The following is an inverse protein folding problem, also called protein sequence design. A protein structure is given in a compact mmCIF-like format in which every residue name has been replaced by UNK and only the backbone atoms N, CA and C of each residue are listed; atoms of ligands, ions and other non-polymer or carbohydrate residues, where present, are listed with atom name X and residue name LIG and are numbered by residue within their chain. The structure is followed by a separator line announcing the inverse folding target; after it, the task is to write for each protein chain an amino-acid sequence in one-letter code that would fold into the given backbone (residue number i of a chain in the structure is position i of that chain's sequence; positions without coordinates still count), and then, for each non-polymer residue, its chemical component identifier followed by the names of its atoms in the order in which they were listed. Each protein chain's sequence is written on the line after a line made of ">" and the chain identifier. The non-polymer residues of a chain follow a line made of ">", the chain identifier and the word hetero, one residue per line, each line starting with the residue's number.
data_IF_967444635444
#
_entry.id   IF_967444635444
#
_cell.length_a   1.000
_cell.length_b   1.000
_cell.length_c   1.000
_cell.angle_alpha   90.00
_cell.angle_beta   90.00
_cell.angle_gamma   90.00
#
_symmetry.space_group_name_H-M   'P 1'
#
loop_
_entity.id
_entity.type
_entity.pdbx_description
1 polymer ?
#
# COMPACT_ATOMS: atom_id res chain seq x y z
N UNK A 1 9.68 23.79 -22.77
CA UNK A 1 10.06 22.37 -22.92
C UNK A 1 8.69 21.61 -21.93
N UNK A 2 7.85 20.97 -22.12
CA UNK A 2 6.85 20.52 -21.63
C UNK A 2 7.59 19.58 -20.53
N UNK A 3 7.12 19.03 -19.46
CA UNK A 3 7.10 18.60 -18.53
C UNK A 3 5.97 17.37 -18.54
N UNK A 4 6.85 15.62 -18.40
CA UNK A 4 6.03 14.69 -17.88
C UNK A 4 5.41 14.53 -16.37
N UNK A 5 4.56 14.00 -16.00
CA UNK A 5 3.89 13.55 -14.93
C UNK A 5 4.50 12.18 -14.53
N UNK A 6 5.21 11.68 -13.24
CA UNK A 6 5.80 10.47 -13.21
C UNK A 6 5.38 9.59 -12.13
N UNK A 7 4.38 8.81 -12.19
CA UNK A 7 3.71 8.18 -10.73
C UNK A 7 4.64 7.04 -10.94
N UNK A 8 5.70 7.08 -9.54
CA UNK A 8 6.30 5.58 -8.93
C UNK A 8 5.43 5.22 -8.10
N UNK A 9 5.31 3.86 -8.18
CA UNK A 9 4.19 2.95 -7.23
C UNK A 9 4.52 2.23 -6.98
N UNK A 10 4.81 1.34 -5.59
CA UNK A 10 4.43 0.03 -4.95
C UNK A 10 2.96 -0.63 -5.12
N UNK A 11 2.00 0.38 -5.46
CA UNK A 11 0.50 -0.53 -5.62
C UNK A 11 -0.12 -0.55 -7.09
N UNK A 12 -1.32 -0.91 -7.57
CA UNK A 12 -1.82 -0.88 -8.51
C UNK A 12 -2.12 0.24 -8.53
N UNK A 13 -2.16 0.77 -10.07
CA UNK A 13 -2.15 2.28 -10.33
C UNK A 13 -4.37 2.31 -10.38
N UNK A 14 -4.53 2.70 -9.35
CA UNK A 14 -6.44 3.10 -9.57
C UNK A 14 -6.87 4.24 -10.07
N UNK A 15 -7.42 4.26 -11.10
CA UNK A 15 -8.42 5.02 -11.90
C UNK A 15 -8.89 6.55 -10.85
N UNK A 16 -9.30 6.18 -9.95
CA UNK A 16 -10.06 7.01 -8.96
C UNK A 16 -8.85 7.84 -7.55
N UNK A 17 -8.02 7.26 -8.02
CA UNK A 17 -6.80 8.07 -6.93
C UNK A 17 -6.12 8.63 -7.54
N UNK A 18 -5.47 8.20 -8.79
CA UNK A 18 -5.27 9.13 -10.00
C UNK A 18 -5.77 9.85 -9.94
N UNK A 19 -7.50 10.41 -10.53
CA UNK A 19 -7.97 11.63 -10.59
C UNK A 19 -8.15 12.38 -9.51
N UNK A 20 -7.75 11.82 -8.21
CA UNK A 20 -7.95 12.97 -7.19
C UNK A 20 -6.27 13.38 -7.09
N UNK A 21 -5.39 12.55 -7.12
CA UNK A 21 -3.35 13.22 -7.52
C UNK A 21 -3.81 14.10 -8.76
N UNK A 22 -4.66 14.23 -9.83
CA UNK A 22 -4.40 15.23 -10.95
C UNK A 22 -5.27 16.64 -10.52
N UNK A 23 -6.59 16.43 -9.14
CA UNK A 23 -6.73 17.31 -9.19
C UNK A 23 -6.12 18.24 -8.14
N UNK A 24 -5.34 16.94 -7.33
CA UNK A 24 -4.56 17.84 -6.20
C UNK A 24 -3.37 18.87 -7.01
N UNK A 25 -3.04 18.30 -7.97
CA UNK A 25 -1.40 18.71 -8.74
C UNK A 25 -2.01 19.89 -9.82
N UNK A 26 -3.40 20.13 -10.21
CA UNK A 26 -4.14 21.50 -10.57
C UNK A 26 -4.57 22.55 -9.77
N UNK A 27 -4.99 21.95 -8.85
CA UNK A 27 -4.98 23.15 -7.40
C UNK A 27 -3.54 23.27 -7.04
N UNK A 28 -2.38 22.76 -6.90
CA UNK A 28 -1.60 23.07 -6.36
C UNK A 28 -0.49 24.60 -7.35
N UNK A 29 -0.16 23.87 -8.58
CA UNK A 29 0.37 24.84 -9.67
C UNK A 29 -0.58 25.65 -10.13
N UNK A 30 -1.95 26.01 -10.22
CA UNK A 30 -2.79 26.55 -10.63
C UNK A 30 -3.02 26.78 -12.12
N UNK A 31 -3.01 25.10 -12.53
CA UNK A 31 -3.01 24.16 -13.88
C UNK A 31 -4.33 24.45 -13.87
N UNK A 32 -5.34 25.16 -15.36
CA UNK A 32 -6.56 24.29 -16.20
C UNK A 32 -5.94 23.38 -16.63
N UNK A 33 -6.99 21.97 -16.35
CA UNK A 33 -6.92 20.83 -16.63
C UNK A 33 -8.45 19.94 -16.85
N UNK A 34 -8.25 19.22 -17.72
CA UNK A 34 -9.35 18.76 -18.48
C UNK A 34 -9.40 17.35 -17.61
N UNK A 35 -10.04 16.88 -17.15
CA UNK A 35 -10.42 15.08 -16.80
C UNK A 35 -11.08 14.45 -17.02
N UNK A 36 -11.16 13.73 -18.14
CA UNK A 36 -12.01 12.82 -18.63
C UNK A 36 -12.28 11.46 -17.91
N UNK A 37 -12.64 10.51 -18.90
CA UNK A 37 -12.53 8.96 -18.84
C UNK A 37 -10.70 8.50 -18.47
N UNK A 38 -10.38 8.48 -17.39
CA UNK A 38 -9.26 7.74 -17.47
C UNK A 38 -8.96 6.03 -17.66
N UNK A 39 -7.89 6.11 -18.59
CA UNK A 39 -7.44 4.94 -18.80
C UNK A 39 -5.74 4.68 -18.80
N UNK A 40 -5.40 3.21 -18.54
CA UNK A 40 -3.81 3.25 -18.05
C UNK A 40 -3.37 2.05 -19.08
N UNK A 41 -3.02 2.11 -19.84
CA UNK A 41 -2.29 0.93 -21.06
C UNK A 41 -1.14 0.96 -20.50
N UNK A 42 -0.55 -0.37 -20.98
CA UNK A 42 0.87 -0.74 -20.84
C UNK A 42 1.50 0.04 -22.68
N UNK A 43 2.93 0.20 -22.46
CA UNK A 43 3.37 0.92 -23.41
C UNK A 43 4.27 -0.41 -24.03
N UNK A 44 3.71 -1.04 -25.64
CA UNK A 44 4.74 -2.02 -26.00
C UNK A 44 5.46 -1.00 -26.73
N UNK A 45 6.97 -1.78 -26.99
CA UNK A 45 7.48 -1.99 -28.04
C UNK A 45 8.08 -3.26 -28.78
N UNK A 46 7.83 -3.03 -29.72
CA UNK A 46 8.14 -4.48 -30.59
C UNK A 46 6.95 -5.62 -30.18
N UNK A 47 5.61 -5.27 -29.68
CA UNK A 47 4.95 -6.19 -28.72
C UNK A 47 5.17 -6.83 -27.45
N UNK A 48 6.43 -5.82 -26.80
CA UNK A 48 6.84 -6.38 -25.37
C UNK A 48 6.81 -4.84 -24.78
N UNK A 49 6.22 -5.63 -23.27
CA UNK A 49 6.03 -4.19 -22.58
C UNK A 49 7.00 -3.58 -22.15
N UNK A 50 7.20 -2.45 -21.65
CA UNK A 50 8.35 -1.46 -21.59
C UNK A 50 8.36 -1.55 -19.85
N UNK A 51 7.58 -2.18 -19.44
CA UNK A 51 7.58 -1.61 -17.95
C UNK A 51 7.39 -0.19 -17.53
N UNK A 52 6.52 0.26 -18.44
CA UNK A 52 5.79 1.92 -18.21
C UNK A 52 4.24 1.82 -18.72
N UNK A 53 3.38 1.85 -18.31
CA UNK A 53 2.02 2.38 -18.62
C UNK A 53 2.03 3.90 -19.01
N UNK A 54 1.19 4.30 -19.77
CA UNK A 54 1.08 5.73 -19.99
C UNK A 54 -0.40 5.77 -19.56
N UNK A 55 -1.00 7.20 -19.01
CA UNK A 55 -2.27 7.61 -18.52
C UNK A 55 -2.66 8.45 -19.86
N UNK A 56 -4.26 8.19 -20.06
CA UNK A 56 -4.64 8.93 -21.07
C UNK A 56 -6.46 9.37 -20.20
N UNK A 57 -6.38 10.47 -20.94
CA UNK A 57 -7.83 11.39 -19.92
C UNK A 57 -7.76 12.19 -19.04
N UNK A 58 -6.35 12.70 -18.50
CA UNK A 58 -5.67 14.00 -18.47
C UNK A 58 -5.07 14.66 -19.38
N UNK A 59 -5.56 15.87 -19.80
CA UNK A 59 -4.88 17.06 -20.38
C UNK A 59 -4.94 18.38 -19.76
N UNK A 60 -3.71 18.44 -19.47
CA UNK A 60 -2.61 19.98 -19.09
C UNK A 60 -2.10 20.33 -20.29
N UNK A 61 -2.20 21.51 -21.10
CA UNK A 61 -0.84 22.41 -21.82
C UNK A 61 0.47 22.29 -21.13
N UNK A 62 0.55 22.06 -19.91
CA UNK A 62 1.85 21.93 -19.04
C UNK A 62 2.34 20.85 -18.83
N UNK A 63 1.53 19.62 -19.32
CA UNK A 63 1.87 18.15 -19.25
C UNK A 63 2.01 17.62 -19.96
N UNK A 64 2.97 16.90 -20.53
CA UNK A 64 3.29 16.52 -22.00
C UNK A 64 2.46 15.05 -22.10
N UNK A 65 3.20 14.23 -20.95
CA UNK A 65 2.53 12.98 -20.51
C UNK A 65 2.44 12.45 -19.18
N UNK A 66 1.30 11.71 -18.59
CA UNK A 66 1.18 11.06 -17.68
C UNK A 66 1.86 9.63 -17.61
N UNK A 67 3.18 9.19 -16.88
CA UNK A 67 3.47 7.74 -16.79
C UNK A 67 3.19 7.75 -15.20
N UNK A 68 3.16 5.97 -15.03
CA UNK A 68 3.31 5.02 -14.15
C UNK A 68 4.31 4.18 -14.18
N UNK A 69 5.37 4.13 -12.94
CA UNK A 69 6.13 2.84 -13.51
C UNK A 69 6.33 1.86 -11.72
N UNK A 70 6.25 0.95 -11.72
CA UNK A 70 6.51 0.23 -10.10
C UNK A 70 8.04 0.00 -10.40
N UNK A 71 7.54 0.16 -8.39
CA UNK A 71 9.21 0.65 -7.75
C UNK A 71 8.83 -0.51 -6.73
N UNK A 72 10.00 -0.50 -5.72
CA UNK A 72 9.70 -1.21 -5.03
C UNK A 72 10.82 -0.33 -4.08
N UNK A 73 10.43 -0.63 -2.68
CA UNK A 73 11.18 0.51 -1.29
C UNK A 73 12.00 -0.41 -0.96
N UNK A 74 13.83 -0.15 -0.79
CA UNK A 74 14.51 -0.54 0.18
C UNK A 74 14.31 -0.78 1.76
N UNK A 75 13.24 0.10 2.32
CA UNK A 75 12.54 -0.14 3.57
C UNK A 75 11.02 0.54 3.40
N UNK A 76 10.63 1.38 4.49
CA UNK A 76 9.33 1.87 4.84
C UNK A 76 8.97 3.07 3.97
N UNK A 77 8.46 2.44 2.18
CA UNK A 77 8.08 3.50 1.41
C UNK A 77 6.61 3.70 1.13
N UNK A 78 6.51 5.19 0.96
CA UNK A 78 5.26 5.54 0.41
C UNK A 78 4.84 4.83 -0.61
N UNK A 79 3.24 4.76 -0.94
CA UNK A 79 2.61 4.11 -1.86
C UNK A 79 2.80 4.67 -3.42
N UNK A 80 2.50 5.96 -3.60
CA UNK A 80 3.48 6.47 -4.32
C UNK A 80 4.45 7.92 -4.23
N UNK A 81 4.72 7.88 -5.25
CA UNK A 81 5.94 9.37 -5.31
C UNK A 81 5.84 9.94 -7.17
N UNK A 82 5.18 11.41 -7.10
CA UNK A 82 5.15 12.05 -8.12
C UNK A 82 6.18 12.99 -8.45
N UNK A 83 6.67 12.75 -9.74
CA UNK A 83 7.74 13.90 -9.89
C UNK A 83 6.99 14.76 -11.29
N UNK A 84 7.61 15.96 -11.39
CA UNK A 84 6.75 16.92 -12.10
C UNK A 84 8.10 17.06 -13.30
N UNK A 85 9.05 16.42 -14.16
CA UNK A 85 9.90 16.59 -14.99
C UNK A 85 10.44 16.44 -16.34
N UNK A 86 10.98 16.46 -17.11
CA UNK A 86 11.09 16.05 -18.37
C UNK A 86 11.65 14.26 -18.64
N UNK A 87 12.24 14.39 -17.93
CA UNK A 87 13.22 12.94 -17.86
C UNK A 87 12.90 11.55 -16.94
N UNK A 88 12.72 10.59 -17.08
CA UNK A 88 12.07 9.67 -15.99
C UNK A 88 13.20 9.52 -14.71
N UNK A 89 12.37 9.42 -13.60
CA UNK A 89 13.04 9.83 -12.01
C UNK A 89 13.71 8.91 -12.27
N UNK A 90 15.08 9.54 -11.25
CA UNK A 90 16.53 8.98 -10.77
C UNK A 90 16.57 9.35 -9.15
N UNK A 91 17.26 8.87 -8.21
CA UNK A 91 17.15 8.48 -7.03
C UNK A 91 17.54 10.23 -6.55
N UNK A 92 18.27 10.78 -7.60
CA UNK A 92 19.08 12.48 -7.20
C UNK A 92 17.52 13.45 -7.40
N UNK A 93 16.48 13.18 -8.32
CA UNK A 93 14.93 13.83 -8.40
C UNK A 93 14.28 13.77 -7.15
N UNK A 94 13.72 15.00 -6.98
CA UNK A 94 12.73 15.39 -5.85
C UNK A 94 11.48 15.13 -6.12
N UNK A 95 10.78 14.49 -5.52
CA UNK A 95 9.18 14.00 -5.86
C UNK A 95 8.36 15.35 -5.40
N UNK A 96 7.52 16.06 -6.10
CA UNK A 96 6.79 17.14 -5.66
C UNK A 96 5.17 16.66 -4.83
N UNK A 97 5.26 15.01 -4.65
CA UNK A 97 3.85 14.46 -3.91
C UNK A 97 4.98 13.14 -3.38
N UNK A 98 4.88 12.68 -1.73
CA UNK A 98 4.98 11.74 -1.48
C UNK A 98 3.87 11.24 -0.91
N UNK A 99 3.30 10.16 -1.34
CA UNK A 99 1.22 9.44 -1.01
C UNK A 99 1.46 8.17 -0.18
N UNK A 100 0.87 8.29 0.83
CA UNK A 100 0.36 6.99 1.46
C UNK A 100 -1.04 6.90 1.15
N UNK A 101 -1.10 5.48 0.45
CA UNK A 101 -2.93 5.66 0.41
C UNK A 101 -3.51 4.61 1.38
N UNK A 102 -4.79 4.71 1.71
CA UNK A 102 -5.50 3.99 2.41
C UNK A 102 -6.76 4.13 2.17
N UNK A 103 -6.96 2.94 2.21
CA UNK A 103 -9.13 2.65 2.08
C UNK A 103 -9.59 2.44 3.27
N UNK A 104 -9.14 1.98 4.87
CA UNK A 104 -8.93 2.07 5.67
C UNK A 104 -9.40 2.91 6.60
N UNK A 105 -11.35 3.06 6.95
CA UNK A 105 -11.61 4.39 7.90
C UNK A 105 -11.65 3.83 9.16
N UNK A 106 -11.25 4.61 10.53
CA UNK A 106 -11.69 4.48 11.69
C UNK A 106 -12.41 3.41 12.25
N UNK A 107 -13.58 3.39 11.38
CA UNK A 107 -14.66 2.35 11.45
C UNK A 107 -13.88 0.71 11.63
N UNK A 108 -13.11 0.86 10.70
CA UNK A 108 -12.96 -1.04 10.80
C UNK A 108 -11.77 -1.36 12.00
N UNK A 109 -10.66 -0.37 11.67
CA UNK A 109 -9.27 -0.68 12.79
C UNK A 109 -9.19 0.71 12.94
N UNK A 110 -9.15 0.98 14.23
CA UNK A 110 -8.84 2.32 14.78
C UNK A 110 -7.24 2.37 15.03
N UNK A 111 -6.29 1.50 15.63
CA UNK A 111 -5.01 1.85 15.64
C UNK A 111 -4.57 1.60 13.98
N UNK A 112 -5.13 0.37 12.78
CA UNK A 112 -4.07 0.39 11.79
C UNK A 112 -4.99 1.56 11.31
N UNK A 113 -5.76 1.95 11.12
CA UNK A 113 -6.15 3.20 10.20
C UNK A 113 -5.43 4.49 10.06
N UNK A 114 -4.39 4.73 11.27
CA UNK A 114 -3.58 5.92 11.64
C UNK A 114 -2.68 5.62 11.96
N UNK A 115 -2.20 5.15 12.29
CA UNK A 115 -0.42 5.05 13.43
C UNK A 115 0.37 3.90 12.61
N UNK A 116 -0.36 3.11 12.11
CA UNK A 116 0.83 1.88 11.24
C UNK A 116 1.40 2.57 10.45
N UNK A 117 1.14 3.51 9.39
CA UNK A 117 0.79 4.51 8.14
C UNK A 117 2.40 5.69 8.56
N UNK A 118 1.72 6.13 9.69
CA UNK A 118 2.41 7.40 10.29
C UNK A 118 3.92 7.35 10.11
N UNK A 119 4.95 5.90 10.54
CA UNK A 119 6.34 5.88 9.90
C UNK A 119 6.61 6.52 9.25
N UNK A 120 5.70 5.71 8.10
CA UNK A 120 6.28 6.59 6.02
C UNK A 120 6.55 7.89 6.36
N UNK A 121 5.90 8.50 6.47
CA UNK A 121 6.10 10.08 6.50
C UNK A 121 7.43 10.26 7.77
N UNK A 122 7.18 9.71 8.52
CA UNK A 122 8.58 10.13 9.42
C UNK A 122 9.85 9.20 8.43
N UNK A 123 9.74 8.19 8.35
CA UNK A 123 10.66 7.58 7.12
C UNK A 123 11.34 8.85 6.14
N UNK A 124 10.44 9.15 4.91
CA UNK A 124 10.71 10.01 4.12
C UNK A 124 10.80 10.93 3.97
N UNK A 125 10.78 11.90 5.18
CA UNK A 125 11.50 13.38 5.62
C UNK A 125 13.25 13.34 5.89
N UNK A 126 13.60 11.67 5.83
CA UNK A 126 15.10 11.64 5.55
C UNK A 126 15.65 11.32 4.20
N UNK A 127 14.61 11.44 3.35
CA UNK A 127 15.13 11.49 2.31
C UNK A 127 14.80 12.70 1.33
N UNK A 128 13.36 13.23 1.03
CA UNK A 128 13.13 14.01 0.01
C UNK A 128 11.86 14.84 1.34
N UNK A 129 12.39 15.58 2.15
CA UNK A 129 12.34 17.18 3.33
C UNK A 129 11.33 17.65 2.79
N UNK A 130 11.11 18.22 1.51
CA UNK A 130 11.13 19.09 0.50
C UNK A 130 9.73 18.75 -0.04
N UNK A 131 9.85 17.26 -0.06
CA UNK A 131 8.11 16.46 -0.87
C UNK A 131 7.38 16.93 0.26
N UNK A 132 6.32 17.36 -0.31
CA UNK A 132 4.94 17.27 0.10
C UNK A 132 4.22 15.97 0.34
N UNK A 133 4.37 15.84 1.70
CA UNK A 133 3.89 14.89 2.38
C UNK A 133 1.87 14.52 2.66
N UNK A 134 1.43 13.50 2.01
CA UNK A 134 -0.01 13.23 1.35
C UNK A 134 -0.60 11.50 2.04
N UNK A 135 -1.41 11.81 2.94
CA UNK A 135 -2.08 10.68 3.30
C UNK A 135 -3.57 10.87 2.72
N UNK A 136 -3.84 9.94 1.72
CA UNK A 136 -5.09 9.80 0.50
C UNK A 136 -6.20 8.81 1.27
N UNK A 137 -6.77 8.99 1.45
CA UNK A 137 -8.54 8.05 1.21
C UNK A 137 -8.44 7.94 0.87
N UNK A 138 -8.84 6.46 0.23
CA UNK A 138 -9.56 5.75 -1.10
C UNK A 138 -10.65 5.18 -0.47
N UNK A 139 -11.42 5.75 0.40
CA UNK A 139 -12.55 5.02 0.93
C UNK A 139 -13.39 4.49 0.19
N UNK A 140 -13.73 2.75 0.09
CA UNK A 140 -15.06 1.90 -0.56
C UNK A 140 -16.31 1.67 0.23
N UNK A 141 -16.49 2.46 1.97
CA UNK A 141 -17.00 2.49 2.28
C UNK A 141 -17.33 3.76 3.35
N UNK A 142 -18.52 3.77 3.77
CA UNK A 142 -18.69 5.09 4.47
C UNK A 142 -18.03 5.32 5.43
N UNK A 143 -17.84 6.77 5.38
CA UNK A 143 -16.81 7.21 6.43
C UNK A 143 -17.20 7.25 7.64
N UNK A 144 -16.89 7.15 8.88
CA UNK A 144 -17.53 7.31 10.22
C UNK A 144 -18.06 8.90 10.74
N UNK A 145 -18.94 8.81 11.12
CA UNK A 145 -19.39 10.18 11.47
C UNK A 145 -18.61 10.60 12.75
N UNK A 146 -18.85 10.40 13.50
CA UNK A 146 -17.86 10.37 14.78
C UNK A 146 -16.58 9.69 14.46
N UNK A 147 -15.24 10.71 15.12
CA UNK A 147 -14.22 9.97 14.81
C UNK A 147 -13.81 9.68 15.80
N UNK A 148 -12.82 8.32 16.18
CA UNK A 148 -12.43 7.71 17.34
C UNK A 148 -11.48 9.13 18.30
N UNK A 149 -11.26 8.93 19.80
CA UNK A 149 -9.91 9.61 20.12
C UNK A 149 -8.78 9.20 19.49
N UNK A 150 -8.29 8.14 18.75
CA UNK A 150 -7.35 7.77 18.47
C UNK A 150 -6.72 8.14 17.07
N UNK A 151 -7.96 8.38 16.04
CA UNK A 151 -8.51 8.94 14.74
C UNK A 151 -7.40 10.42 15.08
N UNK A 152 -8.45 11.09 15.94
CA UNK A 152 -8.19 12.67 16.14
C UNK A 152 -6.78 12.32 16.47
N UNK A 153 -6.09 11.93 17.57
CA UNK A 153 -4.71 12.03 17.91
C UNK A 153 -3.98 11.88 17.20
N UNK A 154 -3.81 10.72 16.05
CA UNK A 154 -3.02 10.47 14.96
C UNK A 154 -2.92 11.55 14.21
N UNK A 155 -4.37 11.74 13.62
CA UNK A 155 -4.93 12.90 12.37
C UNK A 155 -3.92 14.41 13.16
N UNK A 156 -4.06 14.80 14.12
CA UNK A 156 -3.44 16.10 14.50
C UNK A 156 -1.73 15.58 14.20
N UNK A 157 -1.31 14.39 15.17
CA UNK A 157 -0.04 14.47 14.81
C UNK A 157 0.86 14.15 13.11
N UNK A 158 -0.49 14.12 12.54
CA UNK A 158 0.01 13.68 10.95
C UNK A 158 -0.23 15.42 10.51
N UNK A 159 -1.10 16.07 10.86
CA UNK A 159 -0.80 17.69 10.27
C UNK A 159 0.03 18.11 10.58
N UNK A 160 0.40 18.19 12.47
CA UNK A 160 1.71 18.67 12.90
C UNK A 160 2.66 18.45 12.07
N UNK A 161 2.97 17.51 11.70
CA UNK A 161 4.28 17.01 10.63
C UNK A 161 3.98 17.49 9.44
N UNK A 162 3.02 18.40 8.73
CA UNK A 162 2.69 18.70 7.55
C UNK A 162 2.26 17.78 6.53
N UNK A 163 1.48 16.89 6.91
CA UNK A 163 1.15 15.94 6.05
C UNK A 163 -0.38 16.81 5.95
N UNK A 164 -0.65 16.58 4.78
CA UNK A 164 -2.04 17.02 4.32
C UNK A 164 -2.91 15.82 4.15
N UNK A 165 -4.14 15.40 3.91
CA UNK A 165 -4.86 14.43 4.00
C UNK A 165 -6.11 15.09 2.69
N UNK A 166 -6.25 14.06 2.36
CA UNK A 166 -7.10 13.89 0.80
C UNK A 166 -8.30 12.87 1.19
N UNK A 167 -9.47 13.26 0.19
CA UNK A 167 -10.24 12.39 0.35
C UNK A 167 -10.98 12.20 1.30
N UNK A 168 -10.76 12.74 2.68
CA UNK A 168 -11.56 12.21 3.77
C UNK A 168 -12.13 13.58 4.27
N UNK A 169 -13.35 13.84 4.64
CA UNK A 169 -13.73 14.96 5.31
C UNK A 169 -13.01 15.35 6.87
N UNK A 170 -12.65 16.31 7.28
CA UNK A 170 -12.20 17.01 8.64
C UNK A 170 -12.99 17.89 8.86
N UNK A 171 -13.56 17.92 10.52
CA UNK A 171 -13.63 19.35 10.84
C UNK A 171 -12.68 19.65 11.23
N UNK A 172 -12.93 21.03 10.81
CA UNK A 172 -11.94 22.11 11.14
C UNK A 172 -11.50 22.38 12.66
N UNK A 173 -12.32 22.69 13.34
CA UNK A 173 -12.20 22.93 14.43
C UNK A 173 -11.83 21.58 14.96
N UNK A 174 -11.79 20.66 15.08
CA UNK A 174 -10.93 18.96 15.76
C UNK A 174 -9.81 19.09 15.46
N UNK A 175 -9.80 19.14 13.75
CA UNK A 175 -8.10 18.23 13.35
C UNK A 175 -7.47 19.82 12.91
N UNK A 176 -6.76 20.18 14.26
CA UNK A 176 -6.25 20.83 13.71
C UNK A 176 -4.54 20.69 14.43
N UNK A 177 -3.31 21.22 13.66
CA UNK A 177 -2.29 20.68 13.95
C UNK A 177 -1.61 21.23 15.67
N UNK A 178 -0.92 20.26 16.21
CA UNK A 178 -0.73 20.81 17.88
C UNK A 178 0.13 22.31 17.80
N UNK A 179 -0.10 23.05 18.84
CA UNK A 179 0.98 24.34 18.60
C UNK A 179 1.68 23.63 19.91
N UNK A 180 1.80 23.03 20.96
CA UNK A 180 2.60 22.74 22.07
C UNK A 180 2.96 21.43 22.35
N UNK A 181 3.98 21.34 23.40
CA UNK A 181 4.53 19.37 23.70
C UNK A 181 3.10 19.26 24.79
N UNK A 182 2.81 20.31 25.35
CA UNK A 182 2.04 19.87 26.45
C UNK A 182 0.17 19.68 26.00
N UNK A 183 -0.17 20.26 25.18
CA UNK A 183 -1.01 19.83 24.31
C UNK A 183 -1.64 18.42 23.69
N UNK A 184 -0.50 18.10 23.37
CA UNK A 184 -0.05 16.48 23.09
C UNK A 184 -0.33 15.60 24.17
N UNK A 185 0.27 15.86 25.38
CA UNK A 185 0.38 15.00 26.82
C UNK A 185 -1.35 15.40 26.94
N UNK A 186 -1.79 16.33 27.10
CA UNK A 186 -3.31 16.74 27.73
C UNK A 186 -4.09 16.04 26.80
N UNK A 187 -4.09 15.64 25.40
CA UNK A 187 -4.70 15.10 24.82
C UNK A 187 -4.87 13.81 25.01
N UNK A 188 -3.60 13.29 25.05
CA UNK A 188 -3.43 11.83 25.23
C UNK A 188 -3.51 11.51 26.48
N UNK A 189 -3.65 12.01 27.58
CA UNK A 189 -4.05 11.70 28.84
C UNK A 189 -5.45 11.22 29.00
N UNK A 190 -6.48 12.33 28.43
CA UNK A 190 -7.81 12.85 28.72
C UNK A 190 -8.24 11.50 27.49
N UNK A 191 -7.47 10.49 27.00
CA UNK A 191 -7.86 9.46 26.27
C UNK A 191 -8.33 8.20 27.00
N UNK A 192 -9.20 7.45 26.79
CA UNK A 192 -9.45 5.94 27.23
C UNK A 192 -8.25 5.04 27.16
N UNK A 193 -7.86 4.38 28.54
CA UNK A 193 -6.33 3.97 28.44
C UNK A 193 -7.14 2.41 27.71
N UNK A 194 -5.78 1.95 27.18
CA UNK A 194 -5.92 0.67 27.04
C UNK A 194 -6.60 -0.20 27.84
N UNK A 195 -6.97 -1.53 26.99
CA UNK A 195 -7.64 -2.88 28.21
C UNK A 195 -6.34 -3.50 29.26
N UNK A 196 -6.71 -3.87 30.40
CA UNK A 196 -6.54 -4.58 31.41
C UNK A 196 -5.37 -5.80 30.62
N UNK A 197 -3.92 -5.60 31.07
CA UNK A 197 -3.18 -6.42 31.00
C UNK A 197 -2.64 -5.90 29.25
N UNK A 198 -2.66 -4.47 28.62
CA UNK A 198 -1.93 -4.26 27.47
C UNK A 198 -1.17 -2.85 28.36
N UNK A 199 -0.32 -2.29 27.13
CA UNK A 199 0.67 -1.23 28.11
C UNK A 199 0.22 -0.08 26.98
N UNK A 200 -0.63 1.00 27.55
CA UNK A 200 -1.28 2.40 27.25
C UNK A 200 0.57 2.81 26.98
N UNK A 201 0.07 4.12 26.01
CA UNK A 201 0.65 5.12 25.42
C UNK A 201 0.17 5.95 26.21
N UNK A 202 1.58 6.45 26.87
CA UNK A 202 1.60 7.73 28.12
C UNK A 202 2.45 8.43 28.06
N UNK A 203 2.81 9.97 28.15
CA UNK A 203 4.06 10.36 28.20
C UNK A 203 3.61 11.74 29.24
N UNK A 204 5.00 11.01 29.48
CA UNK A 204 5.72 11.62 31.54
C UNK A 204 6.89 12.84 30.33
N UNK A 205 6.68 14.33 30.89
CA UNK A 205 7.47 15.27 30.18
C UNK A 205 8.35 15.34 31.81
N UNK A 206 9.59 15.50 31.61
CA UNK A 206 10.82 16.04 32.97
C UNK A 206 11.09 16.91 31.98
N UNK A 207 12.52 17.42 33.01
CA UNK A 207 13.64 18.52 32.74
C UNK A 207 14.18 18.18 31.55
N UNK A 208 14.92 16.88 31.65
CA UNK A 208 15.81 16.52 30.34
C UNK A 208 15.46 15.45 29.70
N UNK A 209 14.25 14.56 29.39
CA UNK A 209 13.48 14.05 29.09
C UNK A 209 11.82 13.43 29.13
N UNK A 210 11.32 13.36 27.92
CA UNK A 210 9.88 12.86 27.82
C UNK A 210 10.31 11.37 27.75
N UNK A 211 9.54 10.93 28.41
CA UNK A 211 9.20 9.05 28.77
C UNK A 211 8.11 8.76 27.59
N UNK A 212 7.90 7.88 26.86
CA UNK A 212 7.03 7.46 26.29
C UNK A 212 6.39 6.13 26.19
N UNK A 213 5.70 5.90 27.13
CA UNK A 213 5.50 3.97 27.27
C UNK A 213 4.48 4.06 25.75
N UNK A 214 5.12 1.93 25.52
CA UNK A 214 5.02 1.84 24.29
C UNK A 214 5.32 0.42 24.13
N UNK A 215 4.62 -0.55 24.10
CA UNK A 215 4.59 -2.06 23.46
C UNK A 215 5.49 -1.82 22.17
N UNK A 216 6.51 -2.41 21.92
CA UNK A 216 7.46 -2.87 20.84
C UNK A 216 7.30 -4.30 19.91
N UNK A 217 7.43 -4.91 21.50
CA UNK A 217 7.44 -6.52 21.11
C UNK A 217 6.57 -6.80 20.90
N UNK A 218 6.62 -7.88 19.77
CA UNK A 218 5.38 -8.98 19.26
C UNK A 218 6.23 -10.45 18.33
N UNK A 219 5.37 -11.04 18.41
CA UNK A 219 6.32 -12.37 17.73
C UNK A 219 7.15 -12.84 17.87
N UNK A 220 7.73 -12.72 19.04
CA UNK A 220 9.41 -13.04 19.05
C UNK A 220 10.45 -11.37 18.69
N UNK A 221 9.76 -10.58 18.95
CA UNK A 221 11.01 -9.17 18.10
C UNK A 221 10.44 -8.01 18.14
N UNK A 222 11.05 -6.82 17.76
CA UNK A 222 10.03 -5.52 17.56
C UNK A 222 9.91 -5.22 16.26
N UNK A 223 8.43 -5.53 16.47
CA UNK A 223 7.64 -5.75 15.07
C UNK A 223 5.84 -5.68 15.73
N UNK A 224 5.87 -4.55 16.37
CA UNK A 224 4.77 -4.03 16.63
C UNK A 224 4.29 -3.04 15.89
N UNK A 225 3.66 -3.04 15.22
CA UNK A 225 3.62 -2.05 13.79
C UNK A 225 2.58 -1.17 14.04
N UNK A 226 1.44 -0.93 14.63
CA UNK A 226 0.78 -0.19 15.19
C UNK A 226 1.27 1.15 16.39
N UNK A 227 2.30 0.40 17.09
CA UNK A 227 2.96 1.25 18.20
C UNK A 227 4.62 1.65 17.60
N UNK A 228 5.06 0.61 16.53
CA UNK A 228 6.22 1.46 15.85
C UNK A 228 5.95 3.04 15.25
N UNK A 229 4.59 2.54 14.12
CA UNK A 229 4.04 3.68 13.65
C UNK A 229 3.98 4.72 15.19
N UNK A 230 3.15 4.59 15.47
CA UNK A 230 2.62 5.58 17.12
C UNK A 230 3.88 6.51 17.31
N UNK A 231 4.61 5.48 18.02
CA UNK A 231 6.08 6.02 18.50
C UNK A 231 7.02 7.21 17.62
N UNK A 232 7.08 6.58 16.33
CA UNK A 232 7.43 7.16 16.05
C UNK A 232 6.82 8.81 15.33
N UNK A 233 5.92 9.03 14.71
CA UNK A 233 5.23 10.04 14.89
C UNK A 233 5.31 11.24 15.69
N UNK A 234 4.89 10.49 17.25
CA UNK A 234 4.92 11.23 18.86
C UNK A 234 6.54 12.22 18.36
N UNK A 235 7.75 11.36 18.49
CA UNK A 235 8.52 11.67 18.83
C UNK A 235 9.21 12.21 17.69
N UNK A 236 8.59 12.13 16.95
CA UNK A 236 8.97 13.17 15.15
C UNK A 236 8.24 14.50 15.27
N UNK A 237 6.90 14.67 15.62
CA UNK A 237 5.98 16.02 16.04
C UNK A 237 7.34 16.72 17.39
N UNK A 238 7.06 15.88 18.32
CA UNK A 238 8.22 16.15 19.75
C UNK A 238 9.03 17.48 19.16
N UNK A 239 9.93 16.52 18.07
CA UNK A 239 11.00 17.28 17.60
C UNK A 239 11.14 18.73 17.50
N UNK A 240 9.77 18.58 16.12
CA UNK A 240 9.13 19.39 15.07
C UNK A 240 8.55 20.83 16.11
N UNK A 241 8.00 20.18 17.32
CA UNK A 241 7.73 21.46 18.56
C UNK A 241 8.92 22.12 19.47
N UNK A 242 9.98 21.64 18.97
CA UNK A 242 11.84 22.54 19.20
C UNK A 242 12.03 21.38 20.45
N UNK A 243 11.27 19.91 21.12
CA UNK A 243 12.04 19.29 22.02
C UNK A 243 13.44 18.88 21.51
N UNK A 244 14.22 19.62 22.24
CA UNK A 244 16.15 19.08 22.10
C UNK A 244 16.34 17.94 22.76
N UNK A 245 15.93 17.77 24.04
CA UNK A 245 16.44 16.70 25.44
C UNK A 245 16.07 15.62 24.98
N UNK A 246 16.39 14.49 25.36
CA UNK A 246 16.15 13.23 25.34
C UNK A 246 14.61 12.63 25.27
N UNK A 247 13.94 11.53 24.13
CA UNK A 247 12.82 10.54 23.86
C UNK A 247 13.05 9.54 24.31
N UNK A 248 12.73 9.14 25.18
CA UNK A 248 13.18 7.63 26.08
C UNK A 248 11.51 6.79 26.05
N UNK A 249 11.79 5.81 25.09
CA UNK A 249 10.43 4.91 24.72
C UNK A 249 10.76 3.67 26.08
N UNK A 250 9.72 3.58 26.90
CA UNK A 250 9.44 2.75 28.34
C UNK A 250 8.42 1.49 28.15
N UNK A 251 8.58 0.61 28.68
CA UNK A 251 7.87 -0.40 28.67
C UNK A 251 7.45 -1.19 26.93
N UNK A 252 8.48 -1.33 26.73
CA UNK A 252 8.30 -1.71 25.02
C UNK A 252 8.37 -3.02 24.92
N UNK A 253 9.34 -3.96 26.04
CA UNK A 253 9.29 -5.34 26.36
C UNK A 253 10.44 -6.24 25.08
N UNK A 254 11.15 -5.07 25.08
CA UNK A 254 12.24 -5.86 24.39
C UNK A 254 13.48 -6.11 25.05
N UNK A 255 14.05 -6.89 24.74
CA UNK A 255 15.65 -7.30 25.01
C UNK A 255 16.81 -6.94 24.44
N UNK A 256 17.74 -6.70 24.58
CA UNK A 256 19.32 -6.09 23.48
C UNK A 256 19.05 -7.00 22.10
N UNK A 257 18.73 -8.56 22.81
CA UNK A 257 18.91 -9.27 21.36
C UNK A 257 17.51 -9.00 19.75
N UNK A 258 17.05 -7.81 20.60
CA UNK A 258 15.38 -7.96 19.91
C UNK A 258 15.68 -6.09 19.07
N UNK A 259 17.20 -5.38 18.87
CA UNK A 259 17.40 -4.72 18.44
C UNK A 259 18.36 -4.48 17.81
N UNK A 260 17.59 -4.70 16.16
CA UNK A 260 19.15 -4.80 15.18
C UNK A 260 18.85 -3.47 14.42
N UNK A 261 20.38 -3.52 13.55
CA UNK A 261 20.40 -2.04 13.08
C UNK A 261 19.51 -2.10 11.36
N UNK A 262 19.00 -2.95 10.99
CA UNK A 262 17.89 -3.22 10.20
C UNK A 262 16.55 -2.59 10.52
N UNK A 263 15.97 -2.69 11.37
CA UNK A 263 15.05 -2.51 12.19
C UNK A 263 14.26 -1.42 11.42
N UNK A 264 13.09 -0.75 10.73
CA UNK A 264 12.46 0.50 10.53
C UNK A 264 12.70 1.28 11.96
N UNK A 265 12.09 0.66 13.13
CA UNK A 265 12.36 1.70 14.33
C UNK A 265 13.18 1.86 14.62
N UNK A 266 14.82 1.49 14.60
CA UNK A 266 16.05 1.83 15.42
C UNK A 266 16.20 2.20 13.96
N UNK A 267 16.13 2.50 12.84
CA UNK A 267 16.58 3.25 11.75
C UNK A 267 16.05 4.85 12.04
N UNK A 268 14.77 4.85 12.21
CA UNK A 268 14.00 6.19 12.71
C UNK A 268 14.60 6.48 14.04
N UNK A 269 14.83 5.77 15.00
CA UNK A 269 15.57 6.00 16.73
C UNK A 269 16.10 6.60 16.21
N UNK A 270 17.56 6.51 15.51
CA UNK A 270 18.74 6.65 15.14
C UNK A 270 18.65 8.34 14.41
N UNK A 271 17.50 8.67 13.91
CA UNK A 271 17.49 9.99 12.72
C UNK A 271 16.75 10.97 13.77
N UNK A 272 16.49 10.53 14.63
CA UNK A 272 15.64 11.43 15.52
C UNK A 272 15.80 11.48 16.94
N UNK A 273 16.89 10.92 17.12
CA UNK A 273 17.13 10.34 18.44
C UNK A 273 16.55 9.90 19.60
N UNK A 274 15.74 8.86 19.51
CA UNK A 274 15.09 8.18 20.11
C UNK A 274 15.89 6.90 21.16
N UNK A 275 15.74 7.09 22.37
CA UNK A 275 16.39 6.06 23.13
C UNK A 275 15.41 5.15 23.45
N UNK A 276 15.74 3.76 23.87
CA UNK A 276 15.43 2.91 24.72
C UNK A 276 15.59 2.35 25.99
N UNK A 277 14.52 2.11 27.10
CA UNK A 277 14.85 2.05 28.24
C UNK A 277 15.30 0.82 28.66
N UNK A 278 17.20 1.25 29.20
CA UNK A 278 17.41 0.00 29.69
C UNK A 278 18.68 -0.63 28.53
N UNK A 279 18.28 0.37 27.59
CA UNK A 279 18.62 -0.73 26.26
C UNK A 279 19.74 0.26 25.39
N UNK A 280 21.09 -0.70 24.79
CA UNK A 280 21.84 0.14 23.84
C UNK A 280 20.94 0.10 22.28
N UNK A 281 20.47 1.51 21.79
CA UNK A 281 19.95 1.65 20.40
C UNK A 281 21.26 1.61 19.55
N UNK A 282 21.52 0.71 18.84
CA UNK A 282 22.99 0.47 18.06
C UNK A 282 22.91 1.47 16.99
N UNK A 283 24.40 2.15 16.48
CA UNK A 283 24.05 3.14 15.34
C UNK A 283 23.37 2.13 14.11
N UNK A 284 22.53 3.00 13.35
CA UNK A 284 22.07 2.41 12.40
C UNK A 284 21.73 3.22 11.15
N UNK A 285 22.09 3.34 9.80
CA UNK A 285 22.23 3.83 8.53
C UNK A 285 21.22 3.43 7.94
N UNK A 286 20.56 4.31 7.30
CA UNK A 286 19.43 4.23 6.38
C UNK A 286 20.00 3.66 5.19
N UNK A 287 19.28 3.49 4.10
CA UNK A 287 20.01 2.62 2.77
C UNK A 287 19.74 4.24 2.26
N UNK A 288 21.00 4.19 1.36
CA UNK A 288 21.25 5.53 0.50
C UNK A 288 19.62 5.74 -0.45
N UNK A 289 19.61 4.70 -1.23
CA UNK A 289 18.39 4.85 -2.06
C UNK A 289 17.56 3.93 -0.93
N UNK A 290 15.97 5.41 -1.86
CA UNK A 290 14.87 5.27 -0.75
C UNK A 290 13.87 4.14 -1.87
N UNK A 291 14.14 4.07 -3.40
CA UNK A 291 13.46 3.37 -3.69
C UNK A 291 14.34 2.65 -5.09
N UNK A 292 13.79 1.45 -6.07
CA UNK A 292 14.21 1.15 -6.83
C UNK A 292 12.98 0.88 -7.83
N UNK A 293 13.77 0.39 -9.30
CA UNK A 293 12.17 -0.03 -10.29
C UNK A 293 12.35 -1.31 -10.14
N UNK A 294 11.33 -1.57 -10.00
CA UNK A 294 10.79 -2.94 -9.56
C UNK A 294 11.08 -4.19 -10.92
N UNK A 295 11.91 -5.11 -10.78
CA UNK A 295 12.64 -6.14 -11.66
C UNK A 295 11.97 -7.35 -11.67
N UNK A 296 11.97 -7.69 -10.46
CA UNK A 296 11.85 -9.00 -9.65
C UNK A 296 10.20 -9.45 -9.11
N UNK A 297 9.33 -8.25 -8.89
CA UNK A 297 8.34 -8.68 -8.28
C UNK A 297 7.21 -9.62 -8.92
N UNK A 298 6.84 -10.07 -8.01
CA UNK A 298 5.52 -10.99 -8.86
C UNK A 298 4.80 -10.50 -9.27
N UNK A 299 4.10 -9.25 -8.33
CA UNK A 299 3.07 -8.51 -8.11
C UNK A 299 2.92 -7.56 -10.03
N UNK A 300 4.44 -7.44 -10.43
CA UNK A 300 4.55 -7.31 -12.28
C UNK A 300 3.78 -7.77 -12.87
N UNK A 301 3.44 -9.48 -12.83
CA UNK A 301 2.43 -10.10 -13.71
C UNK A 301 1.11 -9.96 -13.36
N UNK A 302 0.99 -9.84 -12.31
CA UNK A 302 -0.52 -9.88 -11.78
C UNK A 302 -1.14 -8.40 -12.01
N UNK A 303 -0.58 -7.45 -11.79
CA UNK A 303 -0.89 -6.10 -11.99
C UNK A 303 -1.00 -5.80 -13.37
N UNK A 304 -0.20 -6.22 -14.25
CA UNK A 304 -0.23 -6.37 -15.95
C UNK A 304 -1.50 -6.93 -16.03
N UNK A 305 -1.82 -8.28 -15.81
CA UNK A 305 -3.08 -9.17 -16.32
C UNK A 305 -4.38 -8.25 -16.01
N UNK A 306 -4.23 -7.51 -14.95
CA UNK A 306 -5.26 -6.63 -13.90
C UNK A 306 -5.80 -5.59 -14.75
N UNK A 307 -4.33 -4.67 -15.39
CA UNK A 307 -4.78 -3.71 -16.24
C UNK A 307 -5.34 -3.61 -17.31
N UNK A 308 -4.63 -5.13 -18.28
CA UNK A 308 -4.96 -5.09 -19.53
C UNK A 308 -6.23 -5.70 -19.68
N UNK A 309 -6.73 -6.46 -18.72
CA UNK A 309 -8.39 -6.65 -18.86
C UNK A 309 -9.27 -6.16 -18.23
N UNK A 310 -9.25 -5.08 -17.70
CA UNK A 310 -9.83 -4.31 -17.29
C UNK A 310 -10.02 -2.67 -18.09
N UNK A 311 -8.57 -2.61 -19.52
CA UNK A 311 -9.15 -1.16 -20.20
C UNK A 311 -8.98 -2.06 -21.49
N UNK A 312 -8.83 -3.46 -22.16
CA UNK A 312 -9.08 -4.47 -23.18
C UNK A 312 -9.96 -5.01 -23.26
N UNK A 313 -10.80 -5.28 -22.25
CA UNK A 313 -12.18 -5.50 -22.38
C UNK A 313 -13.21 -5.79 -21.35
N UNK A 314 -14.37 -6.65 -21.17
CA UNK A 314 -15.56 -6.16 -20.71
C UNK A 314 -15.31 -7.14 -18.84
N UNK A 315 -14.59 -8.14 -19.49
CA UNK A 315 -14.11 -8.04 -17.91
C UNK A 315 -13.21 -6.97 -16.34
N UNK A 316 -14.02 -7.37 -15.27
CA UNK A 316 -13.10 -6.46 -14.05
C UNK A 316 -13.04 -7.48 -13.34
N UNK A 317 -12.44 -6.84 -12.30
CA UNK A 317 -11.49 -7.06 -11.18
C UNK A 317 -13.16 -7.38 -10.02
N UNK A 318 -13.33 -8.39 -8.81
CA UNK A 318 -13.93 -8.32 -8.00
C UNK A 318 -12.88 -8.59 -6.58
N UNK A 319 -12.05 -8.89 -6.64
CA UNK A 319 -10.97 -8.90 -5.56
C UNK A 319 -9.81 -8.68 -5.98
N UNK A 320 -9.08 -7.97 -5.23
CA UNK A 320 -7.60 -7.88 -5.47
C UNK A 320 -6.37 -8.07 -3.79
N UNK A 321 -5.39 -8.70 -4.35
CA UNK A 321 -4.33 -8.45 -3.31
C UNK A 321 -3.30 -8.43 -3.51
N UNK A 322 -3.11 -7.89 -4.27
CA UNK A 322 -1.40 -8.27 -5.17
C UNK A 322 -0.51 -7.98 -4.00
N UNK A 323 1.11 -9.04 -4.71
CA UNK A 323 1.96 -9.09 -3.47
C UNK A 323 2.53 -7.89 -3.10
N UNK A 324 2.50 -7.56 -1.60
CA UNK A 324 3.16 -5.96 -1.35
C UNK A 324 2.04 -4.98 -0.88
N UNK A 325 0.97 -5.24 -1.70
CA UNK A 325 0.06 -3.92 -1.83
C UNK A 325 -1.38 -4.24 -0.51
N UNK A 326 -2.00 -3.41 -0.42
CA UNK A 326 -3.03 -2.73 0.40
C UNK A 326 -4.74 -4.30 -0.39
N UNK A 327 -4.72 -5.45 0.84
CA UNK A 327 -5.73 -5.99 0.42
C UNK A 327 -6.98 -5.37 0.18
N UNK A 328 -7.60 -5.83 -0.94
CA UNK A 328 -8.98 -5.35 -1.27
C UNK A 328 -9.91 -5.94 -0.62
N UNK A 329 -11.18 -5.27 -1.14
CA UNK A 329 -12.75 -6.19 -0.92
C UNK A 329 -12.88 -7.08 -1.48
N UNK A 330 -14.01 -7.88 -1.58
CA UNK A 330 -14.66 -8.74 -2.26
C UNK A 330 -15.88 -8.21 -2.46
N UNK A 331 -16.29 -7.40 -4.08
CA UNK A 331 -17.58 -6.80 -4.67
C UNK A 331 -18.18 -8.62 -5.09
N UNK A 332 -19.78 -8.69 -4.36
CA UNK A 332 -20.48 -9.39 -4.85
C UNK A 332 -21.28 -8.64 -5.97
N UNK A 333 -21.64 -9.37 -6.88
CA UNK A 333 -22.61 -8.89 -8.13
C UNK A 333 -23.29 -7.77 -7.34
N UNK A 334 -24.26 -8.40 -6.40
CA UNK A 334 -25.15 -7.08 -5.73
C UNK A 334 -24.66 -7.34 -4.44
N UNK A 335 -25.03 -6.02 -3.95
CA UNK A 335 -24.89 -5.32 -2.48
C UNK A 335 -23.28 -4.77 -2.43
N UNK A 336 -22.89 -4.58 -1.03
CA UNK A 336 -21.58 -4.36 -0.72
C UNK A 336 -20.75 -4.78 -0.58
N UNK A 337 -19.64 -3.98 -0.76
CA UNK A 337 -18.14 -4.45 -0.93
C UNK A 337 -17.85 -5.39 0.47
N UNK A 338 -17.26 -6.83 0.79
CA UNK A 338 -16.99 -6.94 1.86
C UNK A 338 -15.77 -7.51 2.26
N UNK A 339 -15.32 -7.28 3.65
CA UNK A 339 -13.85 -7.79 4.04
C UNK A 339 -13.34 -9.01 3.96
N UNK A 340 -12.67 -9.35 3.08
CA UNK A 340 -13.10 -11.33 3.72
C UNK A 340 -11.94 -11.55 4.84
N UNK A 341 -12.73 -12.85 5.54
CA UNK A 341 -12.19 -12.91 6.92
C UNK A 341 -11.34 -13.72 6.51
N UNK A 342 -10.38 -13.76 8.04
CA UNK A 342 -8.32 -13.76 7.85
C UNK A 342 -8.71 -15.75 8.61
N UNK A 343 -9.82 -15.94 9.39
CA UNK A 343 -9.47 -17.20 9.67
C UNK A 343 -10.99 -18.12 9.42
N UNK A 344 -11.02 -19.42 8.95
CA UNK A 344 -12.26 -20.14 8.93
C UNK A 344 -12.94 -20.47 10.25
N UNK A 345 -12.15 -20.74 11.14
CA UNK A 345 -12.25 -20.56 12.97
C UNK A 345 -11.20 -19.86 13.45
N UNK A 346 -11.57 -18.47 13.95
CA UNK A 346 -10.65 -17.94 14.86
C UNK A 346 -10.23 -18.86 16.21
N UNK A 347 -11.00 -19.11 17.29
CA UNK A 347 -10.77 -19.87 18.22
C UNK A 347 -10.07 -21.55 18.17
N UNK A 348 -10.26 -22.14 17.12
CA UNK A 348 -9.20 -22.93 16.86
C UNK A 348 -7.84 -22.72 15.98
N UNK A 349 -7.84 -21.26 15.01
CA UNK A 349 -6.17 -20.94 14.77
C UNK A 349 -5.81 -20.44 16.33
N UNK A 350 -6.10 -20.07 17.11
CA UNK A 350 -5.89 -19.15 18.24
C UNK A 350 -5.14 -20.49 19.35
N UNK A 351 -5.96 -21.79 19.06
CA UNK A 351 -5.38 -23.04 20.05
C UNK A 351 -4.90 -23.94 19.47
N UNK A 352 -4.13 -23.17 18.01
CA UNK A 352 -2.83 -23.58 17.23
C UNK A 352 -2.90 -24.23 16.59
N UNK A 353 -3.98 -24.35 15.71
CA UNK A 353 -4.81 -24.84 14.26
C UNK A 353 -4.35 -24.10 13.42
N UNK A 354 -3.00 -24.05 12.31
CA UNK A 354 -2.79 -22.85 11.31
C UNK A 354 -3.29 -23.31 10.20
N UNK A 355 -4.33 -24.41 10.14
CA UNK A 355 -5.11 -24.75 8.95
C UNK A 355 -6.07 -24.19 8.97
N UNK A 356 -6.94 -23.03 9.24
CA UNK A 356 -7.67 -22.54 10.01
C UNK A 356 -7.65 -21.28 9.15
N UNK A 357 -6.34 -20.64 8.60
CA UNK A 357 -6.29 -19.35 8.12
C UNK A 357 -7.25 -19.72 6.19
N UNK A 358 -7.56 -18.55 6.28
CA UNK A 358 -8.07 -18.39 4.72
C UNK A 358 -6.98 -18.25 3.98
N UNK A 359 -6.67 -18.93 2.87
CA UNK A 359 -5.88 -18.74 1.47
C UNK A 359 -6.86 -18.11 0.67
N UNK A 360 -6.29 -16.79 0.24
CA UNK A 360 -6.82 -15.85 -0.38
C UNK A 360 -6.15 -15.97 -1.70
N UNK A 361 -6.66 -15.62 -3.07
CA UNK A 361 -5.94 -15.54 -4.18
C UNK A 361 -5.60 -14.18 -4.24
N UNK A 362 -4.70 -13.69 -5.67
CA UNK A 362 -4.32 -11.87 -5.66
C UNK A 362 -4.99 -11.64 -6.21
N UNK A 363 -5.93 -12.01 -6.64
CA UNK A 363 -6.75 -11.48 -7.92
C UNK A 363 -7.46 -12.44 -8.33
N UNK A 364 -9.16 -11.49 -8.32
CA UNK A 364 -10.31 -12.44 -8.81
C UNK A 364 -10.86 -11.67 -10.23
N UNK A 365 -11.09 -12.18 -11.49
CA UNK A 365 -11.53 -11.21 -12.33
C UNK A 365 -13.13 -12.27 -12.55
N UNK A 366 -14.01 -11.45 -13.26
CA UNK A 366 -15.13 -11.88 -13.85
C UNK A 366 -14.77 -11.51 -15.53
N UNK A 367 -15.43 -13.06 -16.14
CA UNK A 367 -15.67 -12.65 -17.59
C UNK A 367 -17.13 -12.74 -17.68
N UNK A 368 -17.08 -11.47 -18.01
CA UNK A 368 -19.08 -11.71 -18.13
C UNK A 368 -19.59 -12.65 -19.44
N UNK A 369 -18.70 -12.24 -20.70
CA UNK A 369 -19.04 -12.88 -21.70
C UNK A 369 -19.36 -14.82 -22.11
N UNK A 370 -18.12 -15.43 -21.12
CA UNK A 370 -17.71 -16.77 -20.79
C UNK A 370 -18.74 -17.28 -19.44
N UNK A 371 -19.47 -16.17 -18.55
CA UNK A 371 -19.87 -16.29 -17.23
C UNK A 371 -18.83 -17.13 -16.93
N UNK A 372 -17.36 -16.81 -16.26
CA UNK A 372 -16.07 -17.33 -15.75
C UNK A 372 -15.91 -16.40 -15.07
N UNK A 373 -15.29 -17.12 -13.49
CA UNK A 373 -14.92 -16.45 -12.27
C UNK A 373 -13.53 -16.79 -12.27
N UNK A 374 -11.93 -15.86 -12.28
CA UNK A 374 -10.67 -16.53 -12.33
C UNK A 374 -10.35 -15.88 -11.36
N UNK A 375 -9.61 -17.38 -10.44
CA UNK A 375 -9.17 -17.06 -9.70
C UNK A 375 -7.58 -17.00 -9.67
N UNK A 376 -6.69 -16.13 -9.37
CA UNK A 376 -5.60 -16.21 -9.42
C UNK A 376 -4.51 -15.93 -8.82
N UNK A 377 -3.14 -17.34 -8.54
CA UNK A 377 -2.72 -16.97 -8.01
C UNK A 377 -1.24 -15.91 -8.97
N UNK A 378 -0.80 -15.22 -8.28
CA UNK A 378 0.83 -14.59 -8.44
C UNK A 378 1.77 -14.93 -8.15
N UNK A 379 2.60 -15.42 -9.12
CA UNK A 379 4.04 -15.43 -8.28
C UNK A 379 5.42 -15.79 -9.36
N UNK A 380 6.78 -15.54 -8.94
CA UNK A 380 7.98 -15.72 -9.63
C UNK A 380 7.95 -17.35 -10.56
N UNK A 381 8.27 -17.28 -11.32
CA UNK A 381 8.50 -18.19 -12.35
C UNK A 381 9.15 -19.28 -11.67
N UNK A 382 10.43 -19.09 -10.82
CA UNK A 382 11.03 -19.55 -10.11
C UNK A 382 10.63 -20.21 -9.23
N UNK A 383 9.24 -20.14 -8.66
CA UNK A 383 8.69 -20.54 -7.62
C UNK A 383 7.04 -21.19 -8.50
N UNK A 384 6.90 -21.21 -9.92
CA UNK A 384 5.72 -21.44 -10.19
C UNK A 384 4.92 -22.92 -9.51
N UNK A 385 5.73 -23.78 -9.07
CA UNK A 385 5.04 -25.55 -8.80
C UNK A 385 4.26 -25.13 -7.49
N UNK A 386 4.80 -23.96 -6.32
CA UNK A 386 4.00 -23.85 -5.61
C UNK A 386 2.58 -22.90 -5.49
N UNK A 387 3.37 -22.14 -6.95
CA UNK A 387 1.57 -21.27 -7.40
C UNK A 387 0.53 -22.34 -7.54
N UNK A 388 1.10 -23.53 -8.59
CA UNK A 388 0.06 -24.18 -8.94
C UNK A 388 -0.39 -24.99 -7.40
N UNK A 389 0.48 -25.26 -6.40
CA UNK A 389 0.17 -26.16 -5.55
C UNK A 389 -1.10 -24.93 -4.46
N UNK A 390 -0.56 -23.93 -4.55
CA UNK A 390 -1.64 -22.98 -3.49
C UNK A 390 -3.30 -22.92 -4.20
N UNK A 391 -3.39 -22.35 -5.45
CA UNK A 391 -4.26 -22.59 -6.27
C UNK A 391 -5.25 -23.53 -6.20
N UNK A 392 -4.95 -24.68 -5.47
CA UNK A 392 -5.49 -25.83 -5.23
C UNK A 392 -6.29 -26.18 -3.88
N UNK A 393 -5.82 -24.89 -3.25
CA UNK A 393 -6.35 -24.34 -1.59
C UNK A 393 -7.63 -22.84 -1.61
N UNK A 394 -7.91 -22.75 -2.73
CA UNK A 394 -8.74 -21.52 -2.73
C UNK A 394 -10.48 -22.35 -2.66
N UNK A 395 -10.64 -23.73 -2.15
CA UNK A 395 -12.13 -24.15 -2.42
C UNK A 395 -12.87 -23.28 -1.00
N UNK A 396 -12.25 -22.79 0.35
CA UNK A 396 -12.92 -22.08 0.85
C UNK A 396 -13.79 -20.49 0.23
N UNK A 397 -12.50 -19.77 -0.07
CA UNK A 397 -13.23 -18.60 -0.99
C UNK A 397 -14.00 -18.43 -1.57
N UNK A 398 -14.11 -19.71 -2.57
CA UNK A 398 -15.17 -20.38 -4.10
C UNK A 398 -16.57 -20.44 -3.17
N UNK A 399 -16.58 -21.21 -2.34
CA UNK A 399 -17.91 -21.72 -1.60
C UNK A 399 -18.66 -20.46 -1.12
N UNK A 400 -17.99 -19.91 -0.07
CA UNK A 400 -18.18 -18.97 1.24
C UNK A 400 -18.78 -17.30 0.43
N UNK A 401 -17.57 -17.08 -0.52
CA UNK A 401 -18.39 -15.71 -1.21
C UNK A 401 -18.20 -15.83 -2.66
N UNK A 402 -17.61 -16.61 -3.67
CA UNK A 402 -17.93 -16.34 -5.26
C UNK A 402 -19.31 -16.84 -5.09
N UNK A 403 -19.34 -18.08 -4.78
CA UNK A 403 -20.45 -19.01 -5.70
C UNK A 403 -21.69 -18.95 -4.88
N UNK A 404 -21.76 -17.87 -3.51
CA UNK A 404 -23.12 -17.03 -3.47
C UNK A 404 -23.18 -15.73 -4.11
N UNK A 405 -22.61 -15.23 -4.40
CA UNK A 405 -22.66 -14.05 -4.86
C UNK A 405 -22.53 -13.95 -6.62
N UNK A 406 -21.78 -15.37 -7.05
CA UNK A 406 -21.76 -15.89 -8.56
C UNK A 406 -22.40 -16.70 -8.64
N UNK A 407 -23.42 -17.30 -8.63
CA UNK A 407 -24.34 -18.78 -8.57
C UNK A 407 -24.11 -19.50 -10.26
N UNK A 408 -24.39 -18.70 -11.14
CA UNK A 408 -24.29 -19.02 -12.54
C UNK A 408 -22.77 -19.11 -13.14
N UNK A 409 -21.91 -18.64 -12.72
CA UNK A 409 -20.16 -18.32 -13.07
C UNK A 409 -19.47 -19.68 -12.74
N UNK A 410 -18.76 -20.51 -13.75
CA UNK A 410 -17.40 -21.27 -13.70
C UNK A 410 -16.98 -20.88 -13.42
N UNK A 411 -16.30 -21.84 -11.70
CA UNK A 411 -15.03 -21.41 -11.39
C UNK A 411 -13.74 -22.02 -12.07
N UNK A 412 -12.45 -20.94 -12.33
CA UNK A 412 -11.45 -21.52 -13.26
C UNK A 412 -10.42 -20.56 -11.96
N UNK A 413 -9.34 -21.98 -11.99
CA UNK A 413 -8.24 -21.72 -11.19
C UNK A 413 -7.00 -21.17 -12.27
N UNK A 414 -6.09 -20.48 -12.06
CA UNK A 414 -4.94 -20.24 -12.57
C UNK A 414 -4.05 -19.95 -12.22
N UNK A 415 -2.33 -19.58 -12.28
CA UNK A 415 -0.85 -19.17 -12.35
C UNK A 415 -0.74 -18.22 -13.13
N UNK A 416 -0.18 -16.74 -12.67
CA UNK A 416 -0.05 -15.69 -13.20
C UNK A 416 1.65 -15.66 -12.40
N UNK A 417 2.64 -15.80 -13.73
CA UNK A 417 4.16 -15.74 -13.40
C UNK A 417 4.65 -14.44 -13.62
N UNK A 418 5.91 -13.92 -13.46
CA UNK A 418 6.74 -12.98 -13.62
C UNK A 418 7.99 -13.45 -13.39
N UNK A 419 8.82 -12.87 -14.23
CA UNK A 419 9.88 -13.15 -14.74
C UNK A 419 10.61 -14.23 -15.46
N UNK A 420 11.81 -14.97 -15.56
CA UNK A 420 12.46 -16.03 -16.56
C UNK A 420 12.63 -15.12 -17.78
N UNK A 421 13.60 -15.77 -18.88
CA UNK A 421 13.61 -15.37 -20.29
C UNK A 421 13.28 -16.25 -21.07
N UNK A 422 12.05 -17.32 -20.46
CA UNK A 422 11.21 -18.51 -21.42
C UNK A 422 10.40 -17.68 -22.26
N UNK A 423 9.79 -18.14 -23.63
CA UNK A 423 9.15 -17.77 -24.05
C UNK A 423 8.05 -18.45 -25.08
N UNK A 424 8.44 -19.32 -23.13
CA UNK A 424 7.07 -20.62 -23.40
C UNK A 424 6.69 -20.81 -22.32
N UNK A 425 5.09 -21.30 -22.10
CA UNK A 425 4.78 -21.83 -20.69
C UNK A 425 4.30 -23.46 -20.95
N UNK A 426 5.34 -24.42 -19.92
CA UNK A 426 4.77 -25.72 -20.20
C UNK A 426 3.79 -26.36 -19.16
N UNK A 427 3.24 -25.61 -17.93
CA UNK A 427 2.32 -26.16 -17.17
C UNK A 427 0.79 -25.37 -17.33
N UNK A 428 0.04 -26.33 -17.86
CA UNK A 428 -1.34 -26.19 -17.67
C UNK A 428 -2.21 -25.16 -16.89
N UNK A 429 -1.90 -25.09 -15.60
CA UNK A 429 -2.31 -24.77 -14.47
C UNK A 429 -1.84 -23.02 -14.75
N UNK A 430 -0.87 -22.76 -15.14
CA UNK A 430 -0.43 -21.33 -15.62
C UNK A 430 -1.08 -20.88 -16.95
N UNK A 431 -1.49 -19.84 -16.56
CA UNK A 431 -2.58 -18.74 -17.77
C UNK A 431 -1.88 -17.78 -17.96
N UNK A 432 -0.87 -17.45 -17.81
CA UNK A 432 -0.01 -16.26 -18.37
C UNK A 432 1.33 -15.76 -17.41
N UNK A 433 2.63 -15.75 -18.28
CA UNK A 433 3.71 -14.97 -17.96
C UNK A 433 4.24 -13.70 -18.70
N UNK A 434 4.17 -12.83 -17.63
CA UNK A 434 5.48 -11.64 -18.28
C UNK A 434 6.70 -11.87 -17.72
N UNK A 435 7.67 -12.33 -18.71
CA UNK A 435 8.93 -12.56 -18.53
C UNK A 435 9.72 -11.42 -18.37
N UNK A 436 11.10 -11.17 -18.32
CA UNK A 436 11.60 -10.41 -18.13
C UNK A 436 12.29 -9.17 -19.55
N UNK A 437 12.41 -10.07 -20.47
CA UNK A 437 12.07 -9.44 -21.60
C UNK A 437 10.83 -8.40 -22.14
N UNK A 438 9.89 -8.68 -21.05
CA UNK A 438 8.16 -7.91 -21.29
C UNK A 438 7.27 -8.59 -22.42
N UNK A 439 7.92 -9.63 -22.77
CA UNK A 439 7.15 -10.66 -23.71
C UNK A 439 5.52 -11.36 -23.09
N UNK A 440 4.84 -10.99 -23.72
CA UNK A 440 3.31 -11.62 -23.55
C UNK A 440 2.95 -13.03 -23.73
N UNK A 441 3.62 -14.05 -22.80
CA UNK A 441 3.20 -15.32 -23.00
C UNK A 441 2.31 -15.82 -22.43
N UNK A 442 1.16 -16.43 -23.14
CA UNK A 442 -0.29 -17.33 -23.13
C UNK A 442 -0.28 -19.02 -23.07
N UNK A 443 -0.33 -19.70 -22.23
CA UNK A 443 -0.62 -20.81 -22.37
C UNK A 443 -1.48 -21.58 -22.95
N UNK A 444 -1.45 -22.45 -23.38
CA UNK A 444 -2.14 -23.76 -24.59
C UNK A 444 -4.08 -23.45 -23.75
N UNK A 445 -3.75 -23.33 -22.19
CA UNK A 445 -5.26 -23.17 -21.37
C UNK A 445 -5.56 -21.80 -20.41
N UNK A 446 -4.74 -20.90 -21.22
CA UNK A 446 -5.36 -19.53 -21.21
C UNK A 446 -6.63 -19.45 -20.68
N UNK A 447 -6.91 -18.60 -19.49
CA UNK A 447 -8.53 -18.34 -20.34
C UNK A 447 -8.77 -17.10 -20.99
N UNK A 448 -9.90 -17.48 -21.80
CA UNK A 448 -10.29 -16.55 -22.73
C UNK A 448 -10.35 -15.21 -22.55
N UNK A 449 -10.87 -14.80 -21.38
CA UNK A 449 -10.66 -13.45 -21.13
C UNK A 449 -9.03 -12.90 -21.16
N UNK A 450 -8.16 -13.68 -21.09
CA UNK A 450 -6.64 -13.32 -21.14
C UNK A 450 -6.21 -13.37 -22.20
N UNK A 451 -6.23 -14.27 -23.30
CA UNK A 451 -6.52 -14.38 -24.78
C UNK A 451 -7.22 -12.95 -25.40
N UNK A 452 -8.32 -13.08 -25.03
CA UNK A 452 -9.07 -11.02 -25.56
C UNK A 452 -8.14 -10.42 -25.00
N UNK A 453 -8.02 -10.29 -24.25
CA UNK A 453 -6.91 -9.12 -23.62
C UNK A 453 -5.96 -8.30 -23.84
N UNK A 454 -5.03 -9.86 -24.27
CA UNK A 454 -3.56 -9.43 -24.72
C UNK A 454 -3.60 -9.18 -26.56
N UNK A 455 -4.52 -10.22 -27.16
CA UNK A 455 -5.18 -9.58 -28.41
C UNK A 455 -5.40 -8.24 -28.91
N UNK A 456 -6.32 -7.73 -27.76
CA UNK A 456 -6.45 -5.99 -27.99
C UNK A 456 -5.89 -5.22 -28.04
N UNK A 457 -4.82 -5.93 -26.68
CA UNK A 457 -3.39 -5.02 -26.42
C UNK A 457 -2.78 -4.79 -27.78
N UNK A 458 -2.55 -6.18 -28.61
CA UNK A 458 -1.75 -6.14 -29.14
C UNK A 458 -2.17 -5.33 -30.43
N UNK A 459 -3.18 -5.20 -31.12
CA UNK A 459 -4.05 -4.89 -32.00
C UNK A 459 -4.48 -3.02 -31.77
N UNK A 460 -4.20 -2.97 -30.35
CA UNK A 460 -4.40 -1.38 -30.16
C UNK A 460 -3.08 -0.94 -30.62
N UNK A 461 -1.63 -1.44 -30.43
CA UNK A 461 -0.16 -1.34 -30.65
C UNK A 461 0.07 -1.02 -32.32
N UNK A 462 -0.32 -2.32 -33.11
CA UNK A 462 -0.13 -2.76 -34.73
C UNK A 462 -1.33 -2.32 -35.47
#
# INVERSE_FOLDING_TARGET
>A
MPKNLWFLTEERPKKVVLQTIFQKFAKDYGFAVFVDTIRIFPILKDNKFTFTYEVTGFRCNKVEKVYIKTVSGNSSFTDFLIFYQKDEPTLQDEPIYAIEETKTDDKESRNTGVYQRCSKFVFIESYYPNAKKIMLYNLQIDQKLEPTSTYIFGTKLLLTLGVEILSKKLDEKIFTPFKSIDEIIELKDNMRKAPKGNVPILLTKKKDKIEISGRLFKSGGLSHDPNIGALSIISAVLRQLGWKQDIVITQHGLEQKHVGRTNKFIQIANKIGIKLDGLEVPKAEMNNDYWKYDKDGEKLGTIFIHLVVEEFTNGFSIFENHAGSEKGYFFPLNGEPIPLEKYKDRALYKAGDKKQIIEIPDLILVDTKENEIINIEGEKYINRHKGILQIKTFDFIEKVYIKPSYPKYKIIRTVVLFGSEETSIVEIEVGFMLNRNGQLILSVKSPKLFQEAIKNLLDFWN
#
